data_IF_784986268667
#
_entry.id   IF_784986268667
#
_cell.length_a   1.000
_cell.length_b   1.000
_cell.length_c   1.000
_cell.angle_alpha   90.00
_cell.angle_beta   90.00
_cell.angle_gamma   90.00
#
_symmetry.space_group_name_H-M   'P 1'
#
loop_
_entity.id
_entity.type
_entity.pdbx_description
1 polymer ?
#
# COMPACT_ATOMS: atom_id res chain seq x y z
N UNK A 1 -7.82 -20.72 -1.25
CA UNK A 1 -7.13 -19.12 -1.23
C UNK A 1 -6.06 -19.05 -0.16
N UNK A 2 -4.95 -18.52 -0.26
CA UNK A 2 -3.68 -19.23 0.55
C UNK A 2 -3.64 -17.86 1.60
N UNK A 3 -4.20 -18.62 2.86
CA UNK A 3 -4.01 -17.64 3.95
C UNK A 3 -2.47 -16.50 3.65
N UNK A 4 -1.48 -17.19 3.57
CA UNK A 4 -0.15 -16.30 3.52
C UNK A 4 -0.04 -15.24 2.35
N UNK A 5 -1.09 -15.51 1.39
CA UNK A 5 -1.38 -14.64 0.39
C UNK A 5 -1.72 -13.52 1.01
N UNK A 6 -2.98 -13.56 2.11
CA UNK A 6 -3.79 -12.60 2.56
C UNK A 6 -3.04 -12.30 3.62
N UNK A 7 -2.26 -12.76 4.20
CA UNK A 7 -0.71 -11.93 5.26
C UNK A 7 0.07 -11.23 4.42
N UNK A 8 0.69 -11.96 3.43
CA UNK A 8 1.66 -10.78 2.20
C UNK A 8 0.74 -9.38 2.00
N UNK A 9 -0.44 -10.00 1.54
CA UNK A 9 -0.81 -8.71 1.37
C UNK A 9 -1.47 -7.52 1.89
N UNK A 10 -1.75 -7.83 3.18
CA UNK A 10 -1.93 -6.91 4.58
C UNK A 10 -0.45 -6.29 4.85
N UNK A 11 0.13 -7.05 5.10
CA UNK A 11 1.74 -6.77 5.06
C UNK A 11 1.94 -5.24 4.47
N UNK A 12 1.62 -5.49 2.94
CA UNK A 12 2.07 -4.51 1.94
C UNK A 12 1.23 -3.35 2.33
N UNK A 13 0.17 -3.42 2.67
CA UNK A 13 -0.76 -2.57 3.32
C UNK A 13 -0.41 -1.68 4.23
N UNK A 14 0.66 -2.15 4.96
CA UNK A 14 1.46 -1.47 5.89
C UNK A 14 0.97 -1.63 7.66
N UNK A 15 -0.60 -3.27 7.43
CA UNK A 15 -1.44 -3.78 8.45
C UNK A 15 0.33 -4.32 9.47
N UNK A 16 0.22 -3.94 10.60
CA UNK A 16 1.18 -4.54 11.82
C UNK A 16 0.79 -6.10 12.06
N UNK A 17 1.71 -6.50 12.53
CA UNK A 17 1.28 -8.16 11.89
C UNK A 17 0.53 -8.70 13.51
N UNK A 18 0.17 -7.79 14.63
CA UNK A 18 -0.91 -7.58 16.09
C UNK A 18 -2.11 -7.24 15.14
N UNK A 19 -2.00 -6.51 14.19
CA UNK A 19 -3.76 -6.64 13.32
C UNK A 19 -4.17 -7.13 12.56
N UNK A 20 -3.04 -7.71 11.84
CA UNK A 20 -3.26 -8.79 10.57
C UNK A 20 -3.74 -10.11 11.71
N UNK A 21 -3.00 -10.20 12.85
CA UNK A 21 -3.55 -11.57 13.96
C UNK A 21 -4.97 -11.47 14.82
N UNK A 22 -4.83 -10.13 15.05
CA UNK A 22 -6.62 -9.65 15.02
C UNK A 22 -7.58 -10.17 14.18
N UNK A 23 -7.37 -9.68 12.86
CA UNK A 23 -8.35 -9.60 11.99
C UNK A 23 -8.25 -11.24 11.82
N UNK A 24 -7.27 -12.12 11.61
CA UNK A 24 -7.04 -13.55 11.15
C UNK A 24 -8.04 -14.16 12.21
N UNK A 25 -8.10 -14.00 13.29
CA UNK A 25 -8.91 -14.19 14.48
C UNK A 25 -10.02 -14.13 14.64
N UNK A 26 -10.36 -13.17 14.44
CA UNK A 26 -11.98 -12.19 13.76
C UNK A 26 -12.33 -13.10 12.71
N UNK A 27 -11.57 -13.50 11.81
CA UNK A 27 -11.94 -14.51 10.10
C UNK A 27 -11.81 -15.76 10.49
N UNK A 28 -11.84 -16.64 11.97
CA UNK A 28 -11.88 -17.94 12.25
C UNK A 28 -11.04 -18.55 11.94
N UNK A 29 -9.82 -18.24 11.51
CA UNK A 29 -8.77 -18.81 10.53
C UNK A 29 -8.02 -19.63 11.82
N UNK A 30 -7.73 -20.83 11.59
CA UNK A 30 -7.12 -22.01 12.22
C UNK A 30 -5.75 -21.90 12.10
N UNK A 31 -4.77 -21.10 12.68
CA UNK A 31 -3.47 -20.40 12.51
C UNK A 31 -2.89 -19.08 13.27
N UNK A 32 -4.13 -18.30 13.29
CA UNK A 32 -3.51 -16.92 13.69
C UNK A 32 -2.45 -16.78 14.53
N UNK A 33 -2.17 -17.99 15.16
CA UNK A 33 -1.46 -17.85 16.38
C UNK A 33 0.17 -18.18 15.75
N UNK A 34 0.33 -18.96 14.60
CA UNK A 34 1.38 -19.06 13.71
C UNK A 34 1.85 -18.35 13.00
N UNK A 35 1.86 -16.79 13.14
CA UNK A 35 2.02 -15.52 12.59
C UNK A 35 3.33 -14.77 13.37
N UNK A 36 3.44 -16.08 14.17
CA UNK A 36 5.53 -15.69 14.50
C UNK A 36 6.53 -16.04 14.20
N UNK A 37 7.03 -15.46 13.88
CA UNK A 37 8.69 -15.38 13.90
C UNK A 37 9.12 -16.18 12.08
N UNK A 38 9.18 -15.32 11.32
CA UNK A 38 9.91 -14.96 10.33
C UNK A 38 11.14 -13.91 10.84
N UNK A 39 11.93 -14.54 11.44
CA UNK A 39 13.59 -14.18 11.63
C UNK A 39 13.35 -13.12 10.30
N UNK A 40 14.15 -11.76 11.86
CA UNK A 40 15.30 -11.05 10.50
C UNK A 40 16.51 -11.50 10.07
N UNK A 41 16.31 -11.55 8.60
CA UNK A 41 17.48 -11.70 7.98
C UNK A 41 17.61 -10.82 6.93
N UNK A 42 18.99 -9.83 7.47
CA UNK A 42 19.61 -9.08 6.18
C UNK A 42 18.18 -7.82 5.96
N UNK A 43 18.99 -6.55 6.54
CA UNK A 43 18.45 -5.39 5.86
C UNK A 43 19.19 -5.15 4.64
N UNK A 44 18.60 -5.53 3.29
CA UNK A 44 19.03 -5.59 2.36
C UNK A 44 18.35 -4.41 1.75
N UNK A 45 19.30 -3.06 1.08
CA UNK A 45 18.12 -1.98 0.96
C UNK A 45 17.08 -2.61 0.09
N UNK A 46 15.97 -2.07 0.37
CA UNK A 46 14.52 -2.28 -0.41
C UNK A 46 14.75 -1.95 -1.72
N UNK A 47 15.20 -2.59 -2.71
CA UNK A 47 15.45 -2.51 -4.30
C UNK A 47 14.15 -2.64 -4.87
N UNK A 48 13.61 -1.74 -5.09
CA UNK A 48 12.57 -2.11 -6.28
C UNK A 48 12.95 -3.29 -7.45
N UNK A 49 12.24 -4.29 -7.62
CA UNK A 49 12.46 -5.13 -8.81
C UNK A 49 11.14 -4.79 -9.88
N UNK A 50 11.49 -4.27 -10.78
CA UNK A 50 10.40 -4.53 -11.84
C UNK A 50 10.66 -5.52 -12.98
N UNK A 51 9.57 -5.97 -12.84
CA UNK A 51 9.54 -7.29 -13.93
C UNK A 51 9.27 -5.93 -15.51
N UNK A 52 10.20 -6.31 -16.55
CA UNK A 52 10.26 -6.07 -17.66
C UNK A 52 9.49 -7.04 -18.74
N UNK A 53 8.65 -6.81 -19.06
CA UNK A 53 7.90 -7.89 -20.83
C UNK A 53 8.46 -7.36 -21.54
N UNK A 54 9.13 -8.16 -22.26
CA UNK A 54 9.64 -7.84 -23.64
C UNK A 54 8.33 -7.95 -24.57
N UNK A 55 8.87 -7.24 -26.04
CA UNK A 55 7.52 -7.54 -27.02
C UNK A 55 7.61 -8.90 -27.07
N UNK A 56 8.38 -9.87 -27.18
CA UNK A 56 7.86 -11.90 -26.77
C UNK A 56 7.70 -12.09 -26.21
N UNK A 57 6.92 -11.52 -24.79
CA UNK A 57 6.43 -11.91 -23.54
C UNK A 57 7.48 -12.47 -22.78
N UNK A 58 8.92 -12.51 -23.53
CA UNK A 58 10.12 -12.92 -21.84
C UNK A 58 9.66 -11.84 -20.85
N UNK A 59 9.66 -12.64 -19.80
CA UNK A 59 9.29 -11.93 -18.01
C UNK A 59 11.12 -11.66 -18.02
N UNK A 60 12.00 -10.65 -17.84
CA UNK A 60 13.09 -10.27 -17.32
C UNK A 60 13.17 -9.83 -15.87
N UNK A 61 13.53 -10.53 -14.62
CA UNK A 61 13.42 -9.74 -13.28
C UNK A 61 14.47 -8.87 -14.15
N UNK A 62 14.25 -7.44 -13.49
CA UNK A 62 15.69 -6.54 -13.27
C UNK A 62 15.19 -6.15 -12.05
N UNK A 63 16.40 -6.92 -11.25
CA UNK A 63 17.02 -5.95 -9.71
C UNK A 63 17.37 -4.86 -10.11
N UNK A 64 16.88 -4.28 -9.42
CA UNK A 64 17.85 -2.38 -9.39
C UNK A 64 18.92 -2.35 -8.76
N UNK A 65 18.38 -3.14 -7.71
CA UNK A 65 19.71 -3.52 -6.52
C UNK A 65 21.24 -4.02 -7.56
N UNK A 66 21.06 -4.92 -8.68
CA UNK A 66 22.17 -5.25 -9.56
C UNK A 66 22.58 -4.10 -10.25
N UNK A 67 21.83 -3.46 -10.36
CA UNK A 67 22.31 -2.07 -11.14
C UNK A 67 23.35 -0.93 -10.61
N UNK A 68 22.51 -1.11 -8.98
CA UNK A 68 23.46 0.02 -8.40
C UNK A 68 24.97 -0.65 -7.94
N UNK A 69 25.12 -1.89 -8.07
CA UNK A 69 26.41 -2.55 -7.94
C UNK A 69 27.40 -2.49 -8.96
N UNK A 70 27.18 -2.40 -9.74
CA UNK A 70 27.40 -2.17 -11.16
C UNK A 70 28.05 -0.58 -11.49
N UNK A 71 27.66 0.62 -11.10
CA UNK A 71 28.42 1.27 -10.93
C UNK A 71 28.78 1.99 -9.53
N UNK A 72 30.14 1.44 -9.75
CA UNK A 72 31.02 1.73 -8.74
C UNK A 72 31.55 2.92 -9.10
N UNK A 73 31.17 3.96 -9.82
CA UNK A 73 31.55 5.49 -9.84
C UNK A 73 30.21 6.46 -9.58
N UNK A 74 30.42 6.65 -8.18
CA UNK A 74 30.30 7.86 -7.68
C UNK A 74 29.09 8.83 -7.95
N UNK A 75 28.50 8.49 -8.56
CA UNK A 75 27.19 9.91 -8.34
C UNK A 75 25.83 9.08 -7.68
N UNK A 76 25.78 10.03 -6.86
CA UNK A 76 24.33 9.82 -5.59
C UNK A 76 23.08 10.14 -6.99
N UNK A 77 22.69 8.83 -7.20
CA UNK A 77 21.40 8.85 -7.95
C UNK A 77 20.02 9.74 -7.82
N UNK A 78 20.35 10.19 -5.82
CA UNK A 78 19.32 10.86 -5.28
C UNK A 78 19.88 12.27 -4.95
N UNK A 79 20.20 12.94 -6.19
CA UNK A 79 20.18 14.42 -5.95
C UNK A 79 18.81 14.75 -6.83
N UNK A 80 18.32 15.15 -6.27
CA UNK A 80 17.01 15.76 -6.49
C UNK A 80 16.25 16.04 -8.00
N UNK A 81 15.04 15.33 -7.86
CA UNK A 81 14.12 15.48 -8.52
C UNK A 81 13.00 15.95 -8.13
N UNK A 82 13.30 17.60 -7.76
CA UNK A 82 12.52 18.75 -6.70
C UNK A 82 11.58 19.76 -8.32
N UNK A 83 11.03 18.77 -8.85
CA UNK A 83 10.66 19.55 -9.75
C UNK A 83 8.85 18.93 -10.02
N UNK A 84 7.70 18.90 -8.75
CA UNK A 84 6.70 18.33 -9.61
C UNK A 84 6.41 20.06 -10.13
N UNK A 85 5.82 19.84 -11.32
CA UNK A 85 5.42 20.81 -11.75
C UNK A 85 4.40 21.41 -11.28
N UNK A 86 4.49 22.89 -11.30
CA UNK A 86 3.52 23.64 -10.73
C UNK A 86 1.64 23.11 -11.09
N UNK A 87 1.62 22.42 -12.11
CA UNK A 87 0.47 22.09 -12.56
C UNK A 87 0.24 20.78 -12.10
N UNK A 88 1.20 19.98 -11.98
CA UNK A 88 0.83 18.10 -11.02
C UNK A 88 0.50 19.02 -9.25
N UNK A 89 0.98 20.06 -8.97
CA UNK A 89 0.50 20.42 -7.55
C UNK A 89 -0.86 21.03 -7.13
N UNK A 90 -0.78 21.91 -8.15
CA UNK A 90 -2.42 22.05 -8.34
C UNK A 90 -3.27 21.00 -8.21
N UNK A 91 -2.90 19.92 -9.53
CA UNK A 91 -3.68 19.13 -9.45
C UNK A 91 -4.44 18.20 -7.91
N UNK A 92 -3.09 17.96 -7.54
CA UNK A 92 -2.99 17.44 -6.19
C UNK A 92 -3.89 18.46 -5.36
N UNK A 93 -3.64 19.67 -5.12
CA UNK A 93 -4.55 20.29 -3.77
C UNK A 93 -6.15 20.28 -5.11
N UNK A 94 -6.09 20.08 -6.34
CA UNK A 94 -7.84 20.09 -6.63
C UNK A 94 -8.51 18.80 -6.13
N UNK A 95 -7.27 17.60 -6.10
CA UNK A 95 -8.10 16.54 -6.40
C UNK A 95 -8.27 16.02 -4.41
N UNK A 96 -7.41 16.74 -3.26
CA UNK A 96 -7.55 16.92 -2.04
C UNK A 96 -8.88 17.50 -1.77
N UNK A 97 -8.97 18.92 -2.54
CA UNK A 97 -9.95 19.70 -2.18
C UNK A 97 -11.43 18.36 -2.48
N UNK A 98 -11.48 17.86 -3.87
CA UNK A 98 -12.76 17.00 -3.98
C UNK A 98 -12.97 15.79 -3.09
N UNK A 99 -11.65 15.39 -2.48
CA UNK A 99 -11.69 14.04 -1.59
C UNK A 99 -12.28 14.74 0.13
N UNK A 100 -12.27 16.02 0.34
CA UNK A 100 -12.48 16.39 1.54
C UNK A 100 -14.19 17.14 1.14
N UNK A 101 -14.35 17.43 -0.05
CA UNK A 101 -16.28 17.26 -0.34
C UNK A 101 -17.20 16.34 -0.07
N UNK A 102 -16.22 15.68 -0.80
CA UNK A 102 -16.54 13.62 -0.64
C UNK A 102 -16.80 13.44 0.73
N UNK A 103 -16.06 13.68 1.48
CA UNK A 103 -16.02 12.94 2.63
C UNK A 103 -17.30 13.88 3.61
N UNK A 104 -17.25 15.16 3.33
CA UNK A 104 -18.28 16.10 4.01
C UNK A 104 -19.88 15.50 3.86
N UNK A 105 -19.74 15.40 2.40
CA UNK A 105 -21.17 14.51 1.87
C UNK A 105 -21.53 13.21 2.67
N UNK A 106 -20.53 12.01 2.20
CA UNK A 106 -21.04 10.64 3.38
C UNK A 106 -21.24 10.99 4.62
N UNK A 107 -20.40 12.09 5.66
CA UNK A 107 -20.69 12.21 6.42
C UNK A 107 -22.18 12.90 6.37
N UNK A 108 -22.58 13.67 5.35
CA UNK A 108 -24.21 13.81 5.62
C UNK A 108 -25.38 13.06 5.44
N UNK A 109 -24.79 12.19 4.10
CA UNK A 109 -25.64 10.92 4.05
C UNK A 109 -25.82 9.86 5.33
N UNK A 110 -25.14 10.09 5.91
CA UNK A 110 -24.76 8.97 7.39
C UNK A 110 -25.97 9.67 7.91
N UNK A 111 -25.65 10.68 9.05
CA UNK A 111 -26.54 11.56 9.13
C UNK A 111 -28.08 11.70 8.77
N UNK A 112 -28.33 11.55 7.73
CA UNK A 112 -29.76 11.55 7.22
C UNK A 112 -30.12 10.03 7.67
N UNK A 113 -29.22 8.81 6.95
CA UNK A 113 -29.44 7.59 6.65
C UNK A 113 -30.02 7.28 8.19
N UNK A 114 -29.39 7.56 9.82
CA UNK A 114 -30.01 7.45 10.95
C UNK A 114 -31.07 8.07 11.65
N UNK A 115 -31.04 9.57 10.74
CA UNK A 115 -32.28 9.89 11.40
C UNK A 115 -33.58 9.32 10.64
N UNK A 116 -33.53 9.15 9.36
CA UNK A 116 -34.45 8.39 8.59
C UNK A 116 -34.65 7.14 9.54
N UNK A 117 -33.86 6.32 9.90
CA UNK A 117 -33.66 4.77 10.55
C UNK A 117 -34.77 5.40 11.94
N UNK A 118 -34.27 6.31 12.46
CA UNK A 118 -35.39 6.56 13.57
C UNK A 118 -36.38 6.64 13.35
N UNK A 119 -36.71 7.70 12.37
CA UNK A 119 -38.11 7.75 11.81
C UNK A 119 -38.81 6.78 11.45
N UNK A 120 -38.85 5.89 11.32
CA UNK A 120 -38.99 4.58 10.87
C UNK A 120 -39.15 3.35 11.84
N UNK A 121 -38.12 3.53 13.07
CA UNK A 121 -38.49 2.62 14.20
C UNK A 121 -39.44 3.10 15.26
N UNK A 122 -39.88 4.67 15.26
CA UNK A 122 -41.33 4.67 15.41
C UNK A 122 -42.43 4.23 14.87
#
# INVERSE_FOLDING_TARGET
>A
MDIKLIIQKMRERGMSDDEIRKNLKELGVAGADEVKGGKAEEERPVGFSMTSVGAEGDEKEISVASMIQKSNDGTPLFQSSSSVSPKMEQKLDDALALLRALQDINKKILQTNQEMLLRLKK
#
